data_IF_331983907481
#
_entry.id   IF_331983907481
#
_cell.length_a   1.000
_cell.length_b   1.000
_cell.length_c   1.000
_cell.angle_alpha   90.00
_cell.angle_beta   90.00
_cell.angle_gamma   90.00
#
_symmetry.space_group_name_H-M   'P 1'
#
loop_
_entity.id
_entity.type
_entity.pdbx_description
1 polymer ?
#
# COMPACT_ATOMS: atom_id res chain seq x y z
N UNK A 1 -11.74 -17.89 13.99
CA UNK A 1 -11.24 -16.83 13.97
C UNK A 1 -11.49 -15.81 15.39
N UNK A 2 -11.07 -14.98 15.87
CA UNK A 2 -11.16 -14.05 16.79
C UNK A 2 -11.48 -12.81 16.21
N UNK A 3 -12.33 -12.42 15.86
CA UNK A 3 -12.77 -10.58 15.50
C UNK A 3 -12.89 -9.65 16.62
N UNK A 4 -12.71 -8.53 16.64
CA UNK A 4 -12.88 -7.65 17.00
C UNK A 4 -13.83 -6.40 16.19
N UNK A 5 -14.94 -5.91 16.01
CA UNK A 5 -15.05 -4.70 15.66
C UNK A 5 -15.20 -3.33 15.83
N UNK A 6 -14.05 -2.63 15.13
CA UNK A 6 -13.80 -1.14 15.72
C UNK A 6 -14.47 -0.32 14.40
N UNK A 7 -15.59 0.95 15.46
CA UNK A 7 -15.92 1.85 14.35
C UNK A 7 -15.46 2.81 14.54
N UNK A 8 -14.61 3.60 12.96
CA UNK A 8 -14.15 4.86 13.02
C UNK A 8 -15.01 6.02 12.22
N UNK A 9 -15.05 6.91 13.27
CA UNK A 9 -16.31 7.77 12.24
C UNK A 9 -15.56 9.20 12.13
N UNK A 10 -13.85 9.54 12.41
CA UNK A 10 -13.85 10.90 12.20
C UNK A 10 -13.34 11.42 10.76
N UNK A 11 -12.82 10.30 10.27
CA UNK A 11 -11.81 10.72 8.82
C UNK A 11 -12.60 9.17 8.09
N UNK A 12 -13.16 9.48 6.87
CA UNK A 12 -13.52 8.43 5.92
C UNK A 12 -13.11 7.91 4.64
N UNK A 13 -11.34 9.20 5.28
CA UNK A 13 -10.03 8.26 4.08
C UNK A 13 -9.55 6.80 4.34
N UNK A 14 -9.07 5.98 3.10
CA UNK A 14 -8.71 4.82 3.39
C UNK A 14 -7.79 5.15 4.41
N UNK A 15 -6.51 5.84 4.66
CA UNK A 15 -5.41 6.09 5.29
C UNK A 15 -6.05 6.01 6.70
N UNK A 16 -6.39 7.18 6.92
CA UNK A 16 -6.92 7.08 8.26
C UNK A 16 -7.47 5.85 8.97
N UNK A 17 -8.74 5.36 8.04
CA UNK A 17 -8.65 4.06 8.55
C UNK A 17 -8.24 2.58 8.86
N UNK A 18 -6.94 2.55 8.03
CA UNK A 18 -5.65 1.95 8.30
C UNK A 18 -5.22 2.04 9.45
N UNK A 19 -4.33 3.41 9.19
CA UNK A 19 -3.92 3.94 10.78
C UNK A 19 -4.79 3.52 12.04
N UNK A 20 -6.00 4.10 12.17
CA UNK A 20 -7.11 3.27 13.09
C UNK A 20 -6.98 1.82 13.19
N UNK A 21 -6.87 1.14 12.23
CA UNK A 21 -6.72 -0.43 12.52
C UNK A 21 -5.61 -0.73 13.19
N UNK A 22 -4.26 -0.03 12.46
CA UNK A 22 -3.00 0.02 13.02
C UNK A 22 -2.70 -0.17 14.52
N UNK A 23 -3.47 1.67 14.86
CA UNK A 23 -3.24 1.53 16.30
C UNK A 23 -3.79 0.11 16.91
N UNK A 24 -4.87 -0.19 16.64
CA UNK A 24 -5.73 -1.19 17.46
C UNK A 24 -5.74 -2.45 17.31
N UNK A 25 -4.63 -3.26 16.51
CA UNK A 25 -4.13 -3.74 16.53
C UNK A 25 -3.35 -4.60 17.27
N UNK A 26 -3.24 -5.94 18.15
CA UNK A 26 -2.71 -6.12 19.37
C UNK A 26 -1.33 -7.17 18.96
N UNK A 27 -1.40 -7.39 17.46
CA UNK A 27 -0.30 -7.98 17.05
C UNK A 27 0.92 -7.63 16.36
N UNK A 28 2.57 -8.20 16.41
CA UNK A 28 3.64 -7.85 15.97
C UNK A 28 3.32 -7.92 14.71
N UNK A 29 3.21 -8.33 13.92
CA UNK A 29 2.89 -8.35 12.34
C UNK A 29 1.36 -8.05 12.28
N UNK A 30 1.22 -7.17 10.80
CA UNK A 30 -0.12 -6.56 10.53
C UNK A 30 -0.28 -6.47 8.52
N UNK A 31 -1.85 -7.22 8.68
CA UNK A 31 -1.69 -7.28 6.98
C UNK A 31 -3.34 -6.73 6.60
N UNK A 32 -3.40 -5.93 5.84
CA UNK A 32 -4.75 -5.20 5.27
C UNK A 32 -4.87 -6.60 4.20
N UNK A 33 -6.51 -6.30 4.55
CA UNK A 33 -7.27 -6.52 3.66
C UNK A 33 -8.73 -5.95 3.52
N UNK A 34 -9.02 -5.95 2.04
CA UNK A 34 -10.09 -4.69 1.64
C UNK A 34 -11.02 -5.74 1.29
N UNK A 35 -13.06 -4.86 1.24
CA UNK A 35 -13.94 -5.48 1.47
C UNK A 35 -14.05 -6.69 0.77
N UNK A 36 -13.52 -6.15 -1.03
CA UNK A 36 -14.01 -7.05 -2.24
C UNK A 36 -12.91 -7.76 -2.33
N UNK A 37 -11.78 -7.68 -1.64
CA UNK A 37 -10.70 -8.54 -2.10
C UNK A 37 -10.18 -10.27 -1.19
N UNK A 38 -9.27 -10.94 -1.74
CA UNK A 38 -9.01 -12.04 -1.00
C UNK A 38 -7.71 -11.88 -1.15
N UNK A 39 -7.15 -12.90 0.00
CA UNK A 39 -5.83 -13.78 0.45
C UNK A 39 -5.85 -14.85 -0.57
N UNK A 40 -4.50 -15.25 -1.38
CA UNK A 40 -4.24 -16.36 -1.71
C UNK A 40 -3.84 -17.43 -0.66
N UNK A 41 -5.25 -18.73 -0.65
CA UNK A 41 -4.87 -19.48 0.75
C UNK A 41 -3.31 -19.85 1.20
N UNK A 42 -2.45 -20.17 0.50
CA UNK A 42 -0.65 -19.78 0.81
C UNK A 42 -0.57 -19.20 1.29
N UNK A 43 -0.34 -17.86 1.10
CA UNK A 43 0.08 -16.65 1.49
C UNK A 43 0.56 -16.11 2.63
N UNK A 44 -0.28 -16.64 3.74
CA UNK A 44 0.46 -16.76 5.08
C UNK A 44 1.64 -17.65 5.34
N UNK A 45 1.49 -18.60 4.98
CA UNK A 45 2.68 -19.44 4.93
C UNK A 45 4.20 -19.31 4.44
N UNK A 46 3.52 -19.03 3.01
CA UNK A 46 4.51 -18.38 2.55
C UNK A 46 5.66 -17.21 2.91
N UNK A 47 4.76 -16.53 3.66
CA UNK A 47 5.33 -15.45 4.50
C UNK A 47 5.79 -15.37 5.97
N UNK A 48 5.23 -16.75 6.38
CA UNK A 48 6.04 -17.14 7.65
C UNK A 48 7.59 -18.22 7.04
N UNK A 49 7.65 -18.73 6.16
CA UNK A 49 8.35 -19.68 5.65
C UNK A 49 9.46 -18.53 5.31
N UNK A 50 9.12 -16.89 4.72
CA UNK A 50 10.53 -16.27 4.47
C UNK A 50 10.83 -15.48 5.08
N UNK A 51 9.92 -14.91 6.83
CA UNK A 51 9.97 -14.96 7.80
C UNK A 51 11.44 -15.78 8.91
N UNK A 52 11.33 -16.97 8.30
CA UNK A 52 12.28 -17.82 8.59
C UNK A 52 13.47 -17.61 8.09
N UNK A 53 14.08 -17.33 7.01
CA UNK A 53 15.07 -17.77 6.02
C UNK A 53 15.47 -15.97 6.26
N UNK A 54 14.65 -14.87 5.97
CA UNK A 54 15.08 -13.47 6.31
C UNK A 54 14.67 -12.72 7.59
N UNK A 55 14.96 -12.86 8.66
CA UNK A 55 14.34 -12.90 9.66
C UNK A 55 14.58 -10.67 10.25
N UNK A 56 15.81 -10.46 9.32
CA UNK A 56 15.99 -9.25 8.99
C UNK A 56 14.74 -8.38 8.39
N UNK A 57 14.29 -8.70 7.56
CA UNK A 57 13.23 -8.47 6.74
C UNK A 57 11.74 -7.81 7.84
N UNK A 58 11.42 -6.70 7.24
CA UNK A 58 10.35 -5.91 8.26
C UNK A 58 8.96 -5.88 7.95
N UNK A 59 8.77 -6.07 6.40
CA UNK A 59 7.48 -6.07 5.78
C UNK A 59 7.85 -7.17 4.09
N UNK A 60 6.87 -7.94 4.09
CA UNK A 60 6.66 -8.89 3.05
C UNK A 60 5.15 -8.07 1.80
N UNK A 61 5.38 -8.19 0.48
CA UNK A 61 4.55 -7.83 -0.03
C UNK A 61 3.95 -9.26 -1.09
N UNK A 62 3.40 -9.37 -1.45
CA UNK A 62 2.93 -10.47 -2.26
C UNK A 62 2.51 -9.99 -4.12
N UNK A 63 2.74 -10.98 -5.03
CA UNK A 63 2.45 -10.27 -6.39
C UNK A 63 1.19 -10.50 -5.84
N UNK A 64 0.35 -9.05 -6.67
CA UNK A 64 -1.53 -8.60 -6.19
C UNK A 64 -1.83 -8.82 -8.33
N UNK A 65 -3.04 -9.54 -7.88
CA UNK A 65 -3.49 -10.31 -8.97
C UNK A 65 -4.44 -9.38 -9.38
N UNK A 66 -4.58 -8.31 -10.18
CA UNK A 66 -5.61 -7.25 -9.96
C UNK A 66 -6.86 -8.04 -11.10
N UNK A 67 -7.95 -7.54 -10.79
CA UNK A 67 -9.27 -7.86 -11.77
C UNK A 67 -10.39 -7.03 -11.79
N UNK A 68 -11.14 -6.66 -12.64
CA UNK A 68 -12.49 -6.42 -12.78
C UNK A 68 -13.42 -6.62 -11.82
N UNK A 69 -14.39 -5.63 -11.84
CA UNK A 69 -15.53 -5.99 -11.64
C UNK A 69 -16.53 -7.64 -11.04
N UNK A 70 -15.87 -8.17 -12.91
CA UNK A 70 -16.36 -9.29 -13.20
C UNK A 70 -15.54 -10.49 -13.12
N UNK A 71 -14.36 -10.37 -12.68
CA UNK A 71 -13.23 -11.01 -12.11
C UNK A 71 -12.52 -11.33 -13.46
N UNK A 72 -12.68 -10.94 -14.40
CA UNK A 72 -11.94 -10.81 -15.56
C UNK A 72 -10.13 -10.05 -15.16
N UNK A 73 -9.38 -10.55 -15.57
CA UNK A 73 -7.92 -10.57 -15.61
C UNK A 73 -7.57 -9.11 -15.99
N UNK A 74 -6.65 -8.30 -14.79
CA UNK A 74 -6.39 -6.62 -15.91
C UNK A 74 -5.36 -6.56 -15.76
N UNK A 75 -4.32 -7.24 -14.71
CA UNK A 75 -3.17 -7.06 -14.83
C UNK A 75 -2.43 -7.61 -13.30
N UNK A 76 -0.98 -7.75 -12.99
CA UNK A 76 -0.78 -7.75 -11.68
C UNK A 76 0.01 -6.48 -11.55
N UNK A 77 0.31 -6.28 -10.27
CA UNK A 77 1.05 -4.98 -9.31
C UNK A 77 1.83 -6.07 -8.26
N UNK A 78 2.96 -5.38 -7.76
CA UNK A 78 4.70 -5.40 -7.26
C UNK A 78 5.11 -6.06 -7.85
N UNK A 79 4.92 -6.85 -8.93
CA UNK A 79 5.81 -7.62 -10.10
C UNK A 79 7.16 -6.90 -10.39
N UNK A 80 7.07 -5.36 -10.90
CA UNK A 80 8.05 -4.43 -11.15
C UNK A 80 9.46 -4.67 -10.46
N UNK A 81 9.57 -4.88 -8.88
CA UNK A 81 10.67 -5.63 -8.51
C UNK A 81 11.16 -6.38 -9.00
N UNK A 82 10.90 -7.49 -9.60
CA UNK A 82 11.48 -8.75 -10.55
C UNK A 82 12.10 -8.50 -11.62
N UNK A 83 11.14 -7.46 -12.30
CA UNK A 83 11.65 -6.83 -14.03
C UNK A 83 13.29 -6.09 -13.42
N UNK A 84 13.12 -5.03 -12.58
CA UNK A 84 14.20 -4.46 -12.01
C UNK A 84 15.51 -4.85 -12.02
N UNK A 85 15.46 -6.16 -11.14
CA UNK A 85 16.79 -6.93 -10.74
C UNK A 85 16.53 -8.50 -11.60
N UNK A 86 16.86 -8.47 -12.84
CA UNK A 86 17.05 -9.28 -13.36
C UNK A 86 17.70 -10.90 -12.55
N UNK A 87 16.95 -12.06 -12.24
CA UNK A 87 17.53 -13.04 -12.09
C UNK A 87 17.48 -13.38 -10.48
N UNK A 88 17.02 -12.10 -9.52
CA UNK A 88 16.30 -12.44 -8.41
C UNK A 88 15.60 -13.52 -7.84
N UNK A 89 15.59 -14.49 -7.04
CA UNK A 89 14.68 -15.13 -6.70
C UNK A 89 13.84 -14.80 -5.40
N UNK A 90 13.84 -13.48 -5.09
CA UNK A 90 13.39 -12.17 -4.09
C UNK A 90 13.79 -11.26 -4.50
N UNK A 91 12.83 -10.07 -4.81
CA UNK A 91 13.00 -8.85 -4.83
C UNK A 91 13.01 -7.97 -3.62
N UNK A 92 13.61 -6.99 -3.14
CA UNK A 92 13.82 -6.02 -2.45
C UNK A 92 13.64 -5.01 -2.98
N UNK A 93 12.45 -3.79 -2.44
CA UNK A 93 11.91 -3.10 -2.49
C UNK A 93 12.96 -1.75 -2.27
N UNK A 94 12.82 -1.13 -3.32
CA UNK A 94 14.44 -0.11 -3.00
C UNK A 94 13.77 1.50 -3.37
N UNK A 95 14.20 2.44 -3.15
CA UNK A 95 13.72 3.67 -3.31
C UNK A 95 14.09 3.91 -4.66
N UNK A 96 14.77 3.63 -5.18
CA UNK A 96 15.42 4.26 -7.26
C UNK A 96 14.01 3.01 -7.31
N UNK A 97 13.81 1.75 -7.48
CA UNK A 97 12.78 1.11 -7.72
C UNK A 97 11.59 2.08 -7.63
N UNK A 98 10.97 2.40 -6.67
CA UNK A 98 10.10 3.45 -6.39
C UNK A 98 9.86 4.76 -7.21
N UNK A 99 11.29 5.33 -7.66
CA UNK A 99 11.22 6.12 -8.32
C UNK A 99 10.93 6.14 -10.10
N UNK A 100 11.11 5.36 -10.38
CA UNK A 100 11.42 4.48 -11.57
C UNK A 100 9.73 3.53 -12.26
N UNK A 101 9.30 3.21 -11.10
CA UNK A 101 7.92 2.20 -10.80
C UNK A 101 6.72 2.74 -10.14
N UNK A 102 5.61 2.98 -9.87
CA UNK A 102 4.63 3.72 -9.34
C UNK A 102 4.06 2.35 -8.99
N UNK A 103 4.03 1.67 -9.51
CA UNK A 103 2.95 0.31 -9.43
C UNK A 103 3.08 -0.31 -8.27
N UNK A 104 2.88 -0.24 -7.34
CA UNK A 104 3.09 -0.91 -6.06
C UNK A 104 1.78 -0.66 -4.74
N UNK A 105 1.49 -1.73 -4.33
CA UNK A 105 0.58 -1.29 -3.61
C UNK A 105 0.70 -2.40 -2.19
N UNK A 106 0.40 -2.08 -1.11
CA UNK A 106 0.52 -2.54 0.42
C UNK A 106 -1.19 -3.19 0.39
N UNK A 107 -1.96 -4.01 -0.87
CA UNK A 107 -2.80 -4.93 -0.23
C UNK A 107 -2.05 -6.24 0.09
N UNK A 108 -2.66 -7.03 0.57
CA UNK A 108 -2.18 -8.34 1.27
C UNK A 108 -0.57 -8.36 1.66
N UNK A 109 -0.20 -7.29 2.03
CA UNK A 109 1.23 -6.47 3.14
C UNK A 109 1.13 -7.04 4.09
N UNK A 110 2.50 -7.86 4.74
CA UNK A 110 2.58 -8.07 6.05
C UNK A 110 3.61 -7.04 6.66
N UNK A 111 3.21 -6.76 7.56
CA UNK A 111 4.30 -5.66 7.86
C UNK A 111 4.27 -5.56 9.19
N UNK A 112 5.67 -4.97 9.82
CA UNK A 112 5.70 -5.08 11.58
C UNK A 112 4.96 -3.88 11.76
N UNK A 113 3.78 -4.05 12.87
CA UNK A 113 3.53 -2.91 13.27
C UNK A 113 4.00 -1.58 14.22
N UNK A 114 5.56 -1.65 14.37
CA UNK A 114 6.36 -0.73 15.15
C UNK A 114 6.76 0.05 13.95
N UNK A 115 7.04 -0.37 12.49
CA UNK A 115 7.36 0.41 11.52
C UNK A 115 6.73 1.28 11.08
N UNK A 116 5.40 1.07 11.03
CA UNK A 116 4.55 1.82 10.34
C UNK A 116 3.72 2.94 11.71
N UNK A 117 4.39 2.64 12.73
CA UNK A 117 4.23 3.38 14.17
C UNK A 117 5.40 4.66 14.11
N UNK A 118 6.90 3.80 14.17
CA UNK A 118 7.97 4.63 13.86
C UNK A 118 7.60 5.68 12.51
N UNK A 119 7.30 5.51 11.45
CA UNK A 119 7.65 6.61 10.24
C UNK A 119 5.93 7.27 10.35
N UNK A 120 5.10 7.14 11.65
CA UNK A 120 3.92 7.69 11.52
C UNK A 120 2.70 7.48 10.27
N UNK A 121 2.83 6.18 10.11
CA UNK A 121 1.50 5.77 9.19
C UNK A 121 1.52 6.35 8.33
N UNK A 122 -0.18 6.30 7.61
CA UNK A 122 -0.01 6.43 6.37
C UNK A 122 -0.81 8.19 5.99
N UNK A 123 -0.36 8.88 5.56
CA UNK A 123 -0.94 10.50 5.30
C UNK A 123 -2.31 10.24 4.69
N UNK A 124 -3.10 10.42 5.32
CA UNK A 124 -4.96 10.50 4.81
C UNK A 124 -5.09 11.77 3.93
N UNK A 125 -3.83 13.20 3.98
CA UNK A 125 -4.27 14.16 2.87
C UNK A 125 -3.47 13.54 1.19
N UNK A 126 -2.82 12.52 1.55
CA UNK A 126 -2.35 12.59 0.00
C UNK A 126 -3.24 11.63 -0.69
N UNK A 127 -4.51 11.19 -0.63
CA UNK A 127 -5.47 10.86 -1.28
C UNK A 127 -5.19 9.30 -1.71
N UNK A 128 -4.93 9.50 -3.42
CA UNK A 128 -4.61 8.89 -4.59
C UNK A 128 -2.97 7.72 -4.31
N UNK A 129 -2.27 8.74 -3.84
CA UNK A 129 -0.74 8.45 -3.63
C UNK A 129 -0.38 8.25 -2.36
N UNK A 130 -1.62 7.74 -1.15
CA UNK A 130 -1.08 7.59 0.11
C UNK A 130 0.59 6.24 0.63
N UNK A 131 -0.01 5.17 -0.21
CA UNK A 131 0.33 3.60 -0.41
C UNK A 131 1.62 4.49 -1.34
N UNK A 132 2.11 4.95 -2.36
CA UNK A 132 3.29 5.05 -2.89
C UNK A 132 4.08 6.27 -2.10
N UNK A 133 3.72 7.37 -1.25
CA UNK A 133 4.33 8.22 -0.84
C UNK A 133 4.89 7.22 0.50
N UNK A 134 3.96 6.56 1.71
CA UNK A 134 4.63 5.52 2.39
C UNK A 134 5.56 4.42 1.98
N UNK A 135 5.44 4.07 0.86
CA UNK A 135 6.83 2.47 0.56
C UNK A 135 8.14 3.85 0.09
N UNK A 136 7.83 4.94 -0.66
CA UNK A 136 8.92 5.79 -0.60
C UNK A 136 9.50 6.38 0.88
N UNK A 137 8.90 6.38 1.88
CA UNK A 137 9.53 7.24 2.74
C UNK A 137 9.86 5.96 3.63
N UNK A 138 9.55 4.39 3.86
CA UNK A 138 9.98 3.57 4.22
C UNK A 138 11.00 3.28 3.51
N UNK A 139 11.23 3.07 2.50
CA UNK A 139 12.53 2.67 1.76
C UNK A 139 14.01 3.79 1.97
N UNK A 140 13.13 5.02 1.78
CA UNK A 140 14.36 5.87 1.92
C UNK A 140 14.94 6.10 3.32
N UNK A 141 14.31 5.51 3.98
CA UNK A 141 14.64 4.85 5.38
C UNK A 141 15.05 3.71 5.80
N UNK A 142 15.50 3.58 5.07
CA UNK A 142 16.25 2.06 4.79
C UNK A 142 15.50 0.53 5.44
N UNK A 143 14.41 0.63 5.56
CA UNK A 143 13.26 -0.39 5.74
C UNK A 143 13.37 -1.15 5.16
N UNK A 144 13.41 -2.46 5.52
CA UNK A 144 13.93 -3.34 4.35
C UNK A 144 12.19 -4.29 3.84
N UNK A 145 12.32 -4.10 3.12
CA UNK A 145 10.88 -4.26 2.17
C UNK A 145 11.25 -5.69 1.11
N UNK A 146 10.68 -6.73 1.39
CA UNK A 146 10.75 -7.59 0.28
C UNK A 146 9.53 -8.07 -0.14
N UNK A 147 9.60 -8.22 -1.61
CA UNK A 147 8.51 -8.92 -2.81
C UNK A 147 8.26 -10.31 -2.27
N UNK A 148 7.86 -11.00 -2.45
CA UNK A 148 7.77 -12.54 -2.46
C UNK A 148 7.13 -13.20 -3.50
N UNK A 149 7.72 -13.77 -4.88
CA UNK A 149 7.39 -14.09 -6.31
C UNK A 149 6.53 -15.21 -5.86
N UNK A 150 5.45 -14.84 -5.28
CA UNK A 150 3.96 -15.70 -5.16
C UNK A 150 2.58 -14.48 -5.35
N UNK A 151 1.98 -15.25 -6.04
CA UNK A 151 0.60 -14.03 -6.36
C UNK A 151 -0.11 -14.91 -4.46
N UNK A 152 -0.09 -13.89 -3.80
CA UNK A 152 -0.36 -13.62 -2.32
C UNK A 152 -1.51 -12.95 -2.17
N UNK A 153 -2.59 -12.46 -3.36
CA UNK A 153 -3.62 -11.18 -3.12
C UNK A 153 -4.17 -11.21 -4.12
N UNK A 154 -5.51 -11.12 -4.11
CA UNK A 154 -6.55 -10.81 -5.58
C UNK A 154 -6.84 -9.23 -4.89
N UNK A 155 -7.13 -8.67 -6.01
CA UNK A 155 -7.54 -7.31 -5.62
C UNK A 155 -8.53 -6.82 -7.25
N UNK A 156 -9.51 -6.10 -6.24
CA UNK A 156 -11.10 -5.94 -7.21
C UNK A 156 -10.12 -4.31 -7.71
N UNK A 157 -9.95 -4.09 -8.95
CA UNK A 157 -9.40 -2.60 -9.41
C UNK A 157 -10.86 -2.28 -9.53
N UNK A 158 -10.48 -0.87 -9.63
CA UNK A 158 -11.16 0.31 -10.48
C UNK A 158 -12.87 0.21 -10.28
N UNK A 159 -13.49 -0.47 -8.99
CA UNK A 159 -14.95 -0.73 -8.82
C UNK A 159 -15.36 0.15 -8.77
N UNK A 160 -17.00 0.88 -9.59
CA UNK A 160 -17.30 2.10 -9.77
C UNK A 160 -17.91 2.47 -8.33
N UNK A 161 -17.70 3.61 -7.74
CA UNK A 161 -18.36 4.24 -6.47
C UNK A 161 -17.13 3.76 -5.08
N UNK A 162 -15.88 2.95 -5.47
CA UNK A 162 -14.78 3.05 -4.53
C UNK A 162 -14.34 4.70 -3.99
N UNK A 163 -13.94 4.65 -3.00
CA UNK A 163 -13.04 5.83 -2.78
C UNK A 163 -11.77 6.02 -4.05
N UNK A 164 -11.21 5.15 -4.60
CA UNK A 164 -10.02 5.81 -5.36
C UNK A 164 -10.61 6.04 -6.30
N UNK A 165 -12.06 5.09 -7.12
CA UNK A 165 -13.07 5.74 -8.33
C UNK A 165 -13.02 7.33 -8.04
N UNK A 166 -13.70 7.78 -6.77
CA UNK A 166 -14.25 8.84 -6.38
C UNK A 166 -13.03 10.25 -6.72
N UNK A 167 -11.96 9.71 -6.42
CA UNK A 167 -10.46 10.02 -6.42
C UNK A 167 -9.89 10.34 -7.65
N UNK A 168 -10.41 9.18 -8.75
CA UNK A 168 -9.84 9.32 -10.06
C UNK A 168 -10.52 9.74 -10.60
N UNK A 169 -11.60 9.85 -10.81
CA UNK A 169 -12.67 10.26 -11.53
C UNK A 169 -14.03 11.47 -11.29
N UNK A 170 -14.43 12.36 -12.09
CA UNK A 170 -15.09 13.12 -11.85
C UNK A 170 -16.25 13.05 -12.67
N UNK A 171 -17.26 12.22 -12.06
CA UNK A 171 -18.11 11.13 -12.98
C UNK A 171 -17.41 10.34 -14.09
N UNK A 172 -17.68 10.02 -15.71
CA UNK A 172 -16.77 9.60 -16.04
C UNK A 172 -15.67 9.59 -16.31
N UNK A 173 -15.40 11.19 -16.04
CA UNK A 173 -13.98 11.53 -16.56
C UNK A 173 -13.02 11.56 -15.67
N UNK A 174 -12.00 10.82 -16.34
CA UNK A 174 -10.90 10.79 -15.61
C UNK A 174 -10.13 11.59 -15.54
N UNK A 175 -9.10 12.22 -13.96
CA UNK A 175 -8.71 13.61 -14.17
C UNK A 175 -7.21 12.92 -13.89
N UNK A 176 -6.55 12.80 -15.09
CA UNK A 176 -5.01 12.76 -15.24
C UNK A 176 -3.75 13.62 -14.82
N UNK A 177 -4.10 14.62 -14.65
CA UNK A 177 -3.34 16.00 -13.95
C UNK A 177 -3.60 15.87 -12.38
N UNK A 178 -4.81 15.25 -11.65
CA UNK A 178 -4.61 14.96 -10.42
C UNK A 178 -3.69 13.63 -9.67
N UNK A 179 -3.77 12.64 -10.54
CA UNK A 179 -2.78 11.97 -10.46
C UNK A 179 -1.14 12.18 -10.76
N UNK A 180 -1.17 12.92 -11.79
CA UNK A 180 0.62 13.44 -11.67
C UNK A 180 0.33 14.60 -10.70
N UNK A 181 -0.18 15.12 -10.36
CA UNK A 181 -0.18 16.41 -9.51
C UNK A 181 0.59 15.46 -7.94
N UNK A 182 -0.89 14.27 -7.37
CA UNK A 182 -0.12 13.54 -6.27
C UNK A 182 0.47 12.59 -6.60
N UNK A 183 1.30 12.05 -7.38
CA UNK A 183 2.47 11.82 -7.28
C UNK A 183 3.79 12.48 -7.40
N UNK A 184 3.82 13.75 -7.67
CA UNK A 184 4.65 14.86 -7.52
C UNK A 184 4.78 15.24 -6.19
N UNK A 185 3.98 15.43 -5.69
CA UNK A 185 3.42 15.53 -4.29
C UNK A 185 4.36 14.68 -3.33
N UNK A 186 3.59 12.85 -3.69
CA UNK A 186 4.32 11.96 -2.73
C UNK A 186 5.91 12.12 -2.95
N UNK A 187 6.60 12.39 -4.17
CA UNK A 187 7.93 12.46 -4.13
C UNK A 187 8.64 13.47 -3.28
N UNK A 188 7.64 14.72 -2.95
CA UNK A 188 8.04 15.51 -2.37
C UNK A 188 7.85 15.87 -0.95
N UNK A 189 7.19 15.10 -0.41
CA UNK A 189 6.57 14.79 1.23
C UNK A 189 7.50 13.56 1.80
N UNK A 190 7.73 12.53 0.85
CA UNK A 190 8.20 11.37 1.72
C UNK A 190 9.33 11.69 2.83
N UNK A 191 10.50 12.27 2.87
CA UNK A 191 11.26 12.75 3.23
C UNK A 191 10.57 12.88 5.05
N UNK A 192 9.21 13.56 5.34
CA UNK A 192 9.02 13.95 6.17
C UNK A 192 8.09 12.96 6.70
N UNK A 193 7.80 12.63 8.19
CA UNK A 193 6.63 11.42 9.26
C UNK A 193 5.60 12.26 8.91
N UNK A 194 5.43 13.60 9.06
CA UNK A 194 4.08 14.11 9.52
C UNK A 194 3.52 14.20 8.23
N UNK A 195 1.93 14.33 8.47
CA UNK A 195 1.52 14.71 7.16
C UNK A 195 1.15 16.16 7.17
N UNK A 196 2.28 16.71 5.96
CA UNK A 196 2.24 18.25 5.95
C UNK A 196 1.30 18.70 4.79
N UNK A 197 0.64 17.57 4.16
CA UNK A 197 0.07 18.21 2.83
C UNK A 197 -1.23 18.89 3.62
N UNK A 198 -2.29 18.57 4.50
CA UNK A 198 -2.98 19.17 4.91
C UNK A 198 -2.88 20.87 5.19
N UNK A 199 -1.68 21.19 5.53
CA UNK A 199 -1.47 22.54 6.04
C UNK A 199 -1.36 23.59 4.30
N UNK A 200 -1.49 22.54 3.13
CA UNK A 200 -1.93 23.41 1.81
C UNK A 200 -2.52 23.50 1.38
N UNK A 201 -3.21 22.25 1.66
CA UNK A 201 -5.24 22.38 1.25
C UNK A 201 -5.59 23.93 1.57
N UNK A 202 -5.85 23.96 2.82
CA UNK A 202 -5.95 25.04 4.03
C UNK A 202 -6.09 26.51 3.53
N UNK A 203 -5.02 26.53 2.24
CA UNK A 203 -4.37 28.16 1.78
C UNK A 203 -5.28 28.86 1.00
N UNK A 204 -6.02 27.31 0.21
CA UNK A 204 -6.60 27.41 -1.30
C UNK A 204 -8.09 27.54 -1.46
N UNK A 205 -8.22 27.36 0.03
CA UNK A 205 -9.87 27.53 0.34
C UNK A 205 -10.44 28.60 0.83
#
# INVERSE_FOLDING_TARGET
LNYRKVVFEKDPSFAAQINFGVENAASKWVSFLEFDDEYANIWFDNVQKYMGYYPMVQAFLPVVVDTDEKGAFAGFTNEAVFAANFAQEVGYLTNDILQDYQNFQTSGMVIRKDVIEDFGGFKASMKLTFVYEFLLRLTYNSTSIMAIPKLGYKHTNMREGSIFWNYKFSGEKMIDDEVKFWVQTAKKEYFFKDDRTIKYQSQND
#
